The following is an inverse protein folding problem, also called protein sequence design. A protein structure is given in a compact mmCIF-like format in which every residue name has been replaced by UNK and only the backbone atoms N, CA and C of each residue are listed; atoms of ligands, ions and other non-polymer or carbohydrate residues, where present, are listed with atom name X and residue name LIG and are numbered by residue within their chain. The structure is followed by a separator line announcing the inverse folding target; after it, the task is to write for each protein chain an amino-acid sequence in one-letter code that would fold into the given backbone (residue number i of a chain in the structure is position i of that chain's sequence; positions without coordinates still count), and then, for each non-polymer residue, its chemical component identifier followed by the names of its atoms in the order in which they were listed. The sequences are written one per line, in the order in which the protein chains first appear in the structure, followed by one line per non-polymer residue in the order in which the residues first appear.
data_IF_501227531245
#
_entry.id   IF_501227531245
#
_cell.length_a   1.000
_cell.length_b   1.000
_cell.length_c   1.000
_cell.angle_alpha   90.00
_cell.angle_beta   90.00
_cell.angle_gamma   90.00
#
_symmetry.space_group_name_H-M   'P 1'
#
loop_
_entity.id
_entity.type
_entity.pdbx_description
1 polymer ?
#
# COMPACT_ATOMS: atom_id res chain seq x y z
N UNK A 1 0.20 3.24 -39.11
CA UNK A 1 0.23 4.12 -38.54
C UNK A 1 -0.42 4.51 -37.13
N UNK A 2 -1.41 3.58 -36.82
CA UNK A 2 -2.02 3.64 -35.74
C UNK A 2 -1.31 2.84 -34.30
N UNK A 3 -0.95 1.77 -34.99
CA UNK A 3 -0.38 0.64 -34.48
C UNK A 3 0.56 0.80 -33.69
N UNK A 4 1.79 1.83 -34.67
CA UNK A 4 2.87 2.23 -33.76
C UNK A 4 2.59 3.33 -32.69
N UNK A 5 2.02 4.30 -32.88
CA UNK A 5 1.20 4.96 -32.11
C UNK A 5 0.68 4.25 -30.30
N UNK A 6 0.06 2.98 -30.68
CA UNK A 6 -0.33 2.86 -29.64
C UNK A 6 0.86 1.53 -28.93
N UNK A 7 1.84 1.23 -29.72
CA UNK A 7 3.06 0.49 -29.11
C UNK A 7 3.92 1.27 -28.29
N UNK A 8 4.06 2.80 -28.65
CA UNK A 8 5.07 3.62 -28.39
C UNK A 8 4.41 4.20 -27.11
N UNK A 9 3.03 4.40 -26.97
CA UNK A 9 2.44 4.96 -25.48
C UNK A 9 2.73 4.11 -24.80
N UNK A 10 2.38 2.26 -25.10
CA UNK A 10 2.59 1.56 -24.11
C UNK A 10 4.20 1.11 -23.53
N UNK A 11 4.53 0.86 -24.53
CA UNK A 11 6.65 1.04 -23.79
C UNK A 11 6.88 2.20 -23.28
N UNK A 12 6.53 3.39 -23.51
CA UNK A 12 6.36 4.56 -22.37
C UNK A 12 5.87 4.05 -20.95
N UNK A 13 4.45 3.63 -20.76
CA UNK A 13 3.87 3.62 -19.76
C UNK A 13 5.00 2.42 -19.05
N UNK A 14 5.04 1.54 -19.96
CA UNK A 14 5.98 -0.04 -19.38
C UNK A 14 7.37 0.82 -19.23
N UNK A 15 8.24 1.46 -19.29
CA UNK A 15 9.56 1.98 -19.32
C UNK A 15 9.02 2.93 -18.27
N UNK A 16 8.01 3.75 -17.87
CA UNK A 16 7.71 4.73 -16.76
C UNK A 16 7.44 3.82 -15.52
N UNK A 17 7.05 2.55 -15.46
CA UNK A 17 6.67 1.82 -14.20
C UNK A 17 7.86 1.10 -13.87
N UNK A 18 8.75 0.66 -14.69
CA UNK A 18 9.93 0.12 -14.74
C UNK A 18 11.08 1.26 -13.85
N UNK A 19 11.09 2.34 -14.63
CA UNK A 19 11.86 3.31 -13.95
C UNK A 19 11.54 3.50 -12.79
N UNK A 20 10.00 4.10 -11.71
CA UNK A 20 9.62 4.48 -11.00
C UNK A 20 9.81 3.36 -9.67
N UNK A 21 9.89 1.91 -10.68
CA UNK A 21 10.74 0.87 -9.64
C UNK A 21 11.59 0.92 -9.16
N UNK A 22 12.85 1.06 -10.31
CA UNK A 22 14.18 1.46 -9.92
C UNK A 22 14.43 2.53 -8.94
N UNK A 23 14.21 3.45 -9.15
CA UNK A 23 14.19 4.52 -7.90
C UNK A 23 13.60 3.80 -7.26
N UNK A 24 12.43 3.59 -6.12
CA UNK A 24 12.00 3.16 -5.59
C UNK A 24 13.03 2.17 -4.86
N UNK A 25 13.43 1.41 -5.49
CA UNK A 25 14.30 0.07 -4.83
C UNK A 25 15.91 0.83 -4.86
N UNK A 26 16.24 1.93 -5.25
CA UNK A 26 17.44 2.51 -4.83
C UNK A 26 17.25 3.38 -3.98
N UNK A 27 16.44 4.18 -3.27
CA UNK A 27 16.06 4.49 -1.79
C UNK A 27 15.85 4.51 -0.87
N UNK A 28 15.15 2.92 -1.07
CA UNK A 28 15.05 1.99 0.14
C UNK A 28 16.23 1.16 0.70
N UNK A 29 17.01 0.73 -1.01
CA UNK A 29 18.69 0.11 -0.20
C UNK A 29 19.47 1.48 0.59
N UNK A 30 18.98 2.46 0.63
CA UNK A 30 20.01 3.63 0.75
C UNK A 30 19.19 3.94 2.79
N UNK A 31 17.68 3.62 2.68
CA UNK A 31 17.40 4.03 3.98
C UNK A 31 17.10 2.94 5.06
N UNK A 32 17.65 1.97 5.24
CA UNK A 32 17.16 1.17 6.54
C UNK A 32 16.94 -0.29 6.13
N UNK A 33 17.83 -0.72 5.37
CA UNK A 33 17.99 -2.55 4.55
C UNK A 33 16.34 -2.94 4.40
N UNK A 34 16.24 -4.59 3.80
CA UNK A 34 15.40 -5.50 3.72
C UNK A 34 14.18 -5.40 4.70
N UNK A 35 14.04 -5.05 5.85
CA UNK A 35 12.76 -4.90 6.56
C UNK A 35 12.02 -3.78 6.24
N UNK A 36 13.10 -2.69 6.13
CA UNK A 36 12.17 -1.23 5.86
C UNK A 36 11.61 -1.29 4.12
N UNK A 37 12.29 -2.17 3.72
CA UNK A 37 11.79 -2.13 2.59
C UNK A 37 10.39 -2.46 2.52
N UNK A 38 9.65 -3.64 3.25
CA UNK A 38 8.93 -4.48 3.48
C UNK A 38 7.79 -3.71 3.65
N UNK A 39 8.07 -3.03 5.12
CA UNK A 39 7.33 -1.97 5.70
C UNK A 39 7.34 -0.84 4.58
N UNK A 40 7.68 -0.18 3.56
CA UNK A 40 7.58 0.69 2.91
C UNK A 40 5.83 0.34 1.72
N UNK A 41 6.72 -1.17 1.47
CA UNK A 41 5.90 -2.00 0.68
C UNK A 41 4.18 -2.16 1.02
N UNK A 42 4.39 -2.39 2.73
CA UNK A 42 3.19 -2.45 3.49
C UNK A 42 2.23 -1.46 3.73
N UNK A 43 3.27 -0.28 3.84
CA UNK A 43 2.42 1.45 3.74
C UNK A 43 1.43 1.39 2.34
N UNK A 44 2.81 1.12 1.01
CA UNK A 44 1.98 1.39 -0.35
C UNK A 44 0.74 0.45 -0.26
N UNK A 45 0.48 -0.60 -0.09
CA UNK A 45 -0.62 -1.28 0.21
C UNK A 45 -2.08 -0.98 0.80
N UNK A 46 -1.19 -0.49 2.17
CA UNK A 46 -2.26 0.26 3.20
C UNK A 46 -2.62 1.64 2.36
N UNK A 47 -2.27 2.22 1.39
CA UNK A 47 -2.71 3.69 0.75
C UNK A 47 -3.62 2.87 -0.25
N UNK A 48 -3.16 2.24 -1.16
CA UNK A 48 -3.92 1.71 -1.83
C UNK A 48 -5.51 1.10 -1.58
N UNK A 49 -5.51 0.27 -0.50
CA UNK A 49 -6.70 -0.10 0.21
C UNK A 49 -6.94 0.45 0.65
N UNK A 50 -6.56 1.95 1.52
CA UNK A 50 -7.30 3.11 2.07
C UNK A 50 -8.37 3.66 0.95
N UNK A 51 -8.19 4.35 -0.46
CA UNK A 51 -8.37 4.95 -1.23
C UNK A 51 -8.91 4.29 -2.31
N UNK A 52 -9.03 3.37 -2.01
CA UNK A 52 -9.48 2.51 -4.14
C UNK A 52 -10.84 1.74 -3.14
N UNK A 53 -10.34 1.19 -1.84
CA UNK A 53 -11.54 0.27 -1.14
C UNK A 53 -12.20 0.45 -0.49
N UNK A 54 -11.73 1.23 1.28
CA UNK A 54 -12.37 1.63 2.24
C UNK A 54 -12.86 2.98 2.18
N UNK A 55 -12.05 4.00 1.78
CA UNK A 55 -12.63 5.39 2.08
C UNK A 55 -13.81 5.12 0.61
N UNK A 56 -14.21 4.49 -0.57
CA UNK A 56 -14.75 4.45 -1.27
C UNK A 56 -16.07 4.09 -0.69
N UNK A 57 -16.40 3.28 0.29
CA UNK A 57 -17.41 2.52 0.63
C UNK A 57 -18.41 3.11 1.64
N UNK A 58 -17.14 4.18 2.71
CA UNK A 58 -17.53 4.52 4.11
C UNK A 58 -17.21 5.94 4.15
N UNK A 59 -17.17 6.84 2.65
CA UNK A 59 -16.94 8.05 3.08
C UNK A 59 -17.85 8.56 3.00
N UNK A 60 -18.75 8.87 4.60
CA UNK A 60 -20.25 9.08 4.40
C UNK A 60 -20.91 11.29 5.04
N UNK A 61 -20.19 11.27 3.28
CA UNK A 61 -19.66 12.91 3.44
C UNK A 61 -21.15 13.72 3.79
N UNK A 62 -22.62 12.93 3.11
CA UNK A 62 -23.86 13.59 3.78
C UNK A 62 -24.04 13.39 5.44
N UNK A 63 -23.53 12.34 6.09
CA UNK A 63 -23.43 12.32 7.71
C UNK A 63 -22.31 13.05 8.40
N UNK A 64 -21.46 13.76 7.44
CA UNK A 64 -19.85 14.76 8.41
C UNK A 64 -19.02 13.43 8.30
N UNK A 65 -18.95 12.84 7.88
CA UNK A 65 -17.77 11.83 7.89
C UNK A 65 -17.97 10.91 9.18
N UNK A 66 -19.00 10.58 9.85
CA UNK A 66 -19.18 10.07 11.23
C UNK A 66 -18.41 8.75 11.06
N UNK A 67 -18.17 8.08 10.34
CA UNK A 67 -17.58 6.51 10.17
C UNK A 67 -16.21 6.72 10.14
N UNK A 68 -15.42 7.99 9.29
CA UNK A 68 -14.14 7.94 8.84
C UNK A 68 -13.72 8.66 10.78
N UNK A 69 -14.24 9.53 10.73
CA UNK A 69 -14.23 9.94 12.37
C UNK A 69 -14.10 9.20 13.87
N UNK A 70 -15.03 8.22 13.46
CA UNK A 70 -14.70 6.95 14.65
C UNK A 70 -13.71 6.05 14.87
N UNK A 71 -12.77 6.56 13.40
CA UNK A 71 -11.57 5.51 13.44
C UNK A 71 -10.37 6.42 13.42
N UNK A 72 -10.83 7.98 13.62
CA UNK A 72 -9.30 8.74 14.02
C UNK A 72 -8.54 8.36 14.54
N UNK A 73 -8.87 7.73 16.75
CA UNK A 73 -8.11 8.01 17.31
C UNK A 73 -7.40 6.31 17.04
N UNK A 74 -8.09 5.20 16.93
CA UNK A 74 -7.99 3.91 17.13
C UNK A 74 -7.66 3.36 15.81
N UNK A 75 -7.79 4.03 14.95
CA UNK A 75 -7.31 3.08 13.77
C UNK A 75 -8.22 2.39 13.02
N UNK A 76 -8.10 2.02 11.75
CA UNK A 76 -8.54 0.62 10.86
C UNK A 76 -7.71 -0.13 10.92
N UNK A 77 -7.73 -1.41 11.51
CA UNK A 77 -6.80 -2.37 11.58
C UNK A 77 -6.98 -3.42 10.59
N UNK A 78 -6.10 -3.61 9.76
CA UNK A 78 -6.31 -4.62 8.49
C UNK A 78 -5.00 -5.46 8.50
N UNK A 79 -5.21 -6.85 8.15
CA UNK A 79 -4.25 -7.96 8.02
C UNK A 79 -3.45 -7.75 6.80
N UNK A 80 -2.39 -7.74 6.64
CA UNK A 80 -1.92 -7.61 4.59
C UNK A 80 -2.45 -8.32 4.30
N UNK A 81 -2.61 -9.85 4.53
CA UNK A 81 -3.25 -10.68 3.45
C UNK A 81 -4.53 -10.32 2.99
N UNK A 82 -5.66 -9.55 4.23
CA UNK A 82 -6.67 -9.39 3.45
C UNK A 82 -6.85 -8.28 2.83
N UNK A 83 -5.71 -7.26 3.13
CA UNK A 83 -5.53 -5.98 2.32
C UNK A 83 -5.19 -6.19 0.98
N UNK A 84 -3.96 -7.03 0.62
CA UNK A 84 -3.50 -7.05 -0.90
C UNK A 84 -4.50 -8.06 -1.61
N UNK A 85 -5.73 -9.18 -0.99
CA UNK A 85 -6.55 -9.74 -1.65
C UNK A 85 -7.58 -8.77 -2.31
N UNK A 86 -7.87 -7.28 -1.35
CA UNK A 86 -9.24 -6.90 -2.11
C UNK A 86 -8.38 -6.00 -2.79
N UNK A 87 -7.11 -5.43 -2.91
CA UNK A 87 -6.83 -4.35 -4.23
C UNK A 87 -6.11 -5.62 -5.19
N UNK A 88 -6.04 -7.05 -5.07
CA UNK A 88 -5.67 -7.27 -6.23
C UNK A 88 -4.00 -7.80 -6.16
N UNK A 89 -3.08 -7.10 -5.09
CA UNK A 89 -1.96 -7.49 -4.78
C UNK A 89 -1.45 -8.79 -4.68
N UNK A 90 -0.48 -8.90 -5.54
CA UNK A 90 0.37 -10.56 -5.26
C UNK A 90 1.53 -10.34 -4.08
N UNK A 91 1.32 -11.68 -3.57
CA UNK A 91 2.05 -12.04 -2.17
C UNK A 91 3.15 -12.08 -2.33
N UNK A 92 3.71 -12.92 -3.50
CA UNK A 92 5.07 -12.87 -3.02
C UNK A 92 6.29 -11.87 -3.37
N UNK A 93 5.86 -10.61 -3.27
CA UNK A 93 6.87 -9.69 -3.03
C UNK A 93 7.70 -9.58 -1.44
N UNK A 94 6.20 -10.05 -0.55
CA UNK A 94 6.47 -10.01 1.29
C UNK A 94 7.64 -11.28 1.36
N UNK A 95 8.42 -11.50 1.18
CA UNK A 95 9.76 -12.38 1.58
C UNK A 95 10.83 -11.47 1.86
N UNK A 96 11.16 -12.78 3.44
CA UNK A 96 12.34 -12.47 3.77
C UNK A 96 13.91 -12.67 2.87
N UNK A 97 14.46 -11.74 2.68
CA UNK A 97 15.37 -12.01 1.60
C UNK A 97 16.46 -12.59 2.38
N UNK A 98 16.87 -13.02 3.68
CA UNK A 98 17.94 -13.40 4.13
C UNK A 98 17.42 -15.09 4.47
N UNK A 99 16.29 -15.45 4.51
CA UNK A 99 15.66 -16.92 4.96
C UNK A 99 15.34 -17.65 3.31
N UNK A 100 15.02 -16.21 2.96
CA UNK A 100 14.01 -16.61 1.76
C UNK A 100 12.88 -17.27 1.74
N UNK A 101 12.36 -17.12 3.17
CA UNK A 101 10.91 -17.21 3.50
C UNK A 101 9.97 -16.31 3.47
N UNK A 102 9.02 -16.80 2.50
CA UNK A 102 7.33 -15.60 2.73
C UNK A 102 6.86 -15.44 4.49
N UNK A 103 6.64 -14.02 4.57
CA UNK A 103 6.34 -13.18 5.49
C UNK A 103 5.18 -14.05 6.44
N UNK A 104 4.78 -13.77 7.57
CA UNK A 104 3.37 -13.96 7.84
C UNK A 104 2.21 -12.71 7.87
N UNK A 105 2.23 -13.12 6.76
CA UNK A 105 0.95 -12.04 6.08
C UNK A 105 -0.33 -11.69 6.70
N UNK A 106 -0.72 -13.01 7.77
CA UNK A 106 -1.80 -12.75 8.77
C UNK A 106 -1.49 -11.99 9.72
N UNK A 107 -0.50 -12.29 10.36
CA UNK A 107 0.03 -11.39 11.16
C UNK A 107 0.99 -10.16 11.33
N UNK A 108 0.90 -10.01 9.92
CA UNK A 108 1.27 -8.65 9.54
C UNK A 108 0.02 -7.66 9.38
N UNK A 109 -0.10 -6.76 10.01
CA UNK A 109 -0.78 -5.28 10.55
C UNK A 109 -0.48 -4.04 9.68
N UNK A 110 -1.92 -3.54 9.05
CA UNK A 110 -1.79 -2.05 8.75
C UNK A 110 -2.95 -1.52 9.62
N UNK A 111 -2.43 -0.35 9.81
CA UNK A 111 -3.32 0.80 10.86
C UNK A 111 -3.30 2.46 10.15
N UNK A 112 -4.68 2.12 9.35
CA UNK A 112 -5.19 3.80 9.05
C UNK A 112 -6.29 4.71 10.04
N UNK A 113 -5.37 5.50 10.05
CA UNK A 113 -5.89 6.96 11.06
C UNK A 113 -6.29 7.69 10.40
N UNK A 114 -8.07 8.03 9.65
CA UNK A 114 -8.06 8.79 8.59
C UNK A 114 -8.17 10.12 9.89
N UNK A 115 -8.01 11.26 9.37
CA UNK A 115 -7.72 12.55 9.23
C UNK A 115 -8.88 13.81 8.72
N UNK A 116 -8.53 14.85 10.31
CA UNK A 116 -9.42 16.08 9.13
C UNK A 116 -8.71 16.83 8.07
N UNK A 117 -9.56 16.79 6.41
CA UNK A 117 -11.08 17.59 6.56
C UNK A 117 -10.87 15.98 6.22
N UNK A 118 -10.50 14.38 6.09
CA UNK A 118 -11.61 13.26 6.12
C UNK A 118 -11.50 13.02 4.31
N UNK A 119 -10.98 13.98 3.77
CA UNK A 119 -10.76 13.41 2.18
C UNK A 119 -9.94 11.95 1.98
N UNK A 120 -10.09 11.24 0.63
CA UNK A 120 -9.50 10.25 0.02
C UNK A 120 -7.80 10.20 0.60
N UNK A 121 -7.04 11.06 0.64
CA UNK A 121 -5.86 11.55 0.95
C UNK A 121 -5.42 11.60 2.76
N UNK A 122 -6.26 12.35 3.05
CA UNK A 122 -6.09 12.31 4.71
C UNK A 122 -6.05 11.60 5.40
N UNK A 123 -4.60 10.82 5.72
CA UNK A 123 -4.65 9.76 7.05
C UNK A 123 -3.40 10.07 7.06
N UNK A 124 -3.42 8.77 8.21
CA UNK A 124 -1.95 8.24 8.96
C UNK A 124 -1.65 6.92 8.63
N UNK A 125 -0.55 6.54 8.08
CA UNK A 125 -0.74 5.06 8.05
C UNK A 125 0.52 4.55 9.67
N UNK A 126 0.29 2.90 9.79
CA UNK A 126 1.32 2.77 10.90
C UNK A 126 1.54 1.11 10.50
N UNK A 127 2.47 0.71 10.20
CA UNK A 127 2.58 -1.17 9.85
C UNK A 127 3.27 -1.19 11.04
N UNK A 128 3.05 -2.74 10.93
CA UNK A 128 3.37 -3.60 12.07
C UNK A 128 3.87 -5.21 11.10
N UNK A 129 5.15 -5.68 10.61
CA UNK A 129 5.98 -6.75 9.88
C UNK A 129 5.80 -7.29 10.66
N UNK A 130 5.74 -9.05 10.42
CA UNK A 130 6.09 -10.31 10.83
C UNK A 130 6.75 -11.10 9.85
N UNK A 131 7.76 -10.65 9.85
CA UNK A 131 8.53 -11.19 8.94
C UNK A 131 10.02 -11.79 9.33
N UNK A 132 10.27 -12.40 10.32
CA UNK A 132 11.58 -12.85 11.12
C UNK A 132 12.58 -11.89 11.20
N UNK A 133 12.03 -10.56 10.67
CA UNK A 133 13.32 -9.57 11.35
C UNK A 133 13.36 -9.10 12.96
#
# INVERSE_FOLDING_TARGET
MEDNKKNLKLAIIFFGIALALFIVNKIVNYEGGPKKQLENLMEHVGKTYYEQVFYHDFNDKDNDYAILKSFEKEGISIDLDTAMYNIGYETDKFVNHKTNQQCDLKNSYIYIYPKSPYGMKDYKIDVNLSCGY
#
